data_IF_017391688872
#
_entry.id   IF_017391688872
#
_cell.length_a   1.000
_cell.length_b   1.000
_cell.length_c   1.000
_cell.angle_alpha   90.00
_cell.angle_beta   90.00
_cell.angle_gamma   90.00
#
_symmetry.space_group_name_H-M   'P 1'
#
loop_
_entity.id
_entity.type
_entity.pdbx_description
1 polymer ?
#
# COMPACT_ATOMS: atom_id res chain seq x y z
N UNK A 1 -14.49 26.37 9.03
CA UNK A 1 -13.50 25.49 10.04
C UNK A 1 -11.50 24.86 9.05
N UNK A 2 -11.12 24.77 9.99
CA UNK A 2 -9.75 24.43 9.74
C UNK A 2 -9.97 22.81 9.94
N UNK A 3 -9.67 21.91 9.39
CA UNK A 3 -9.23 20.43 9.83
C UNK A 3 -8.13 19.97 9.58
N UNK A 4 -7.66 18.92 9.95
CA UNK A 4 -7.02 17.83 9.58
C UNK A 4 -6.88 16.74 10.40
N UNK A 5 -6.82 15.53 9.34
CA UNK A 5 -6.86 14.30 9.41
C UNK A 5 -5.48 13.51 9.88
N UNK A 6 -5.37 12.55 10.35
CA UNK A 6 -3.86 11.41 10.66
C UNK A 6 -4.63 10.44 11.13
N UNK A 7 -3.67 9.12 10.92
CA UNK A 7 -4.05 7.77 10.38
C UNK A 7 -2.27 7.42 10.86
N UNK A 8 -2.22 6.31 11.36
CA UNK A 8 -1.90 4.76 11.13
C UNK A 8 -2.73 3.89 11.24
N UNK A 9 -1.99 2.74 10.33
CA UNK A 9 -2.96 1.84 10.44
C UNK A 9 -3.74 1.15 11.81
N UNK A 10 -4.92 0.88 12.22
CA UNK A 10 -5.61 0.76 13.61
C UNK A 10 -5.31 2.41 14.56
N UNK A 11 -4.91 3.52 13.77
CA UNK A 11 -5.83 4.46 14.56
C UNK A 11 -5.79 5.75 13.95
N UNK A 12 -6.74 6.07 13.88
CA UNK A 12 -7.46 7.28 13.25
C UNK A 12 -7.73 8.50 14.04
N UNK A 13 -7.01 9.49 13.86
CA UNK A 13 -7.06 10.67 14.50
C UNK A 13 -7.82 11.54 13.62
N UNK A 14 -8.99 12.54 14.42
CA UNK A 14 -9.39 13.36 13.10
C UNK A 14 -9.88 15.07 14.46
N UNK A 15 -8.90 16.47 14.12
CA UNK A 15 -9.15 17.51 14.87
C UNK A 15 -9.74 18.34 13.85
N UNK A 16 -10.51 19.30 14.33
CA UNK A 16 -11.14 20.49 14.19
C UNK A 16 -11.38 21.44 14.96
N UNK A 17 -11.16 22.52 13.73
CA UNK A 17 -11.42 23.86 15.01
C UNK A 17 -12.58 24.90 13.75
N UNK A 18 -13.20 25.90 14.71
CA UNK A 18 -13.96 26.67 14.01
C UNK A 18 -14.27 28.12 14.86
N UNK A 19 -12.89 28.68 14.84
CA UNK A 19 -12.40 30.38 15.21
C UNK A 19 -13.72 31.02 15.33
N UNK A 20 -14.49 31.03 14.37
CA UNK A 20 -16.35 32.01 14.71
C UNK A 20 -16.55 31.37 15.27
N UNK A 21 -17.22 29.94 15.99
CA UNK A 21 -17.96 29.51 16.76
C UNK A 21 -17.16 29.27 18.13
N UNK A 22 -15.56 29.60 18.56
CA UNK A 22 -14.95 29.03 19.69
C UNK A 22 -15.43 27.24 19.79
N UNK A 23 -15.35 26.58 18.73
CA UNK A 23 -14.88 25.45 18.79
C UNK A 23 -14.31 24.49 18.66
N UNK A 24 -13.77 23.76 19.18
CA UNK A 24 -12.66 22.74 18.36
C UNK A 24 -13.02 21.04 18.96
N UNK A 25 -13.16 20.32 17.66
CA UNK A 25 -13.29 19.30 18.48
C UNK A 25 -11.77 18.07 17.79
N UNK A 26 -11.44 16.89 18.80
CA UNK A 26 -10.77 16.02 18.17
C UNK A 26 -11.29 14.70 18.54
N UNK A 27 -10.99 14.05 17.49
CA UNK A 27 -11.66 12.59 17.63
C UNK A 27 -10.44 11.66 17.01
N UNK A 28 -10.02 10.59 18.43
CA UNK A 28 -9.19 9.75 18.58
C UNK A 28 -10.28 8.09 18.33
N UNK A 29 -9.62 7.41 17.48
CA UNK A 29 -10.45 5.84 17.50
C UNK A 29 -9.23 4.77 16.96
N UNK A 30 -9.01 3.97 18.07
CA UNK A 30 -8.05 2.85 17.98
C UNK A 30 -8.87 1.52 17.54
N UNK A 31 -9.16 2.05 16.14
CA UNK A 31 -9.81 0.92 15.06
C UNK A 31 -8.60 1.50 13.29
N UNK A 32 -9.07 0.14 12.83
CA UNK A 32 -9.09 0.75 11.94
C UNK A 32 -9.92 1.12 10.56
N UNK A 33 -9.50 1.81 9.57
CA UNK A 33 -10.49 2.53 8.65
C UNK A 33 -11.37 3.22 9.18
N UNK A 34 -11.34 3.67 10.50
CA UNK A 34 -12.56 4.39 11.13
C UNK A 34 -12.73 6.03 10.56
N UNK A 35 -11.84 6.75 9.32
CA UNK A 35 -11.69 7.92 8.80
C UNK A 35 -12.93 8.14 8.78
N UNK A 36 -13.92 7.77 8.21
CA UNK A 36 -15.96 7.65 7.66
C UNK A 36 -16.19 8.24 8.90
N UNK A 37 -16.22 7.36 9.74
CA UNK A 37 -16.84 7.08 11.32
C UNK A 37 -16.25 8.85 12.04
N UNK A 38 -15.14 9.06 11.82
CA UNK A 38 -14.55 10.08 12.35
C UNK A 38 -15.14 10.79 12.50
N UNK A 39 -15.13 11.17 11.53
CA UNK A 39 -16.06 12.57 10.16
C UNK A 39 -17.25 12.58 10.76
N UNK A 40 -18.46 11.59 10.34
CA UNK A 40 -20.14 11.31 11.10
C UNK A 40 -19.84 11.94 12.60
N UNK A 41 -18.61 11.84 13.19
CA UNK A 41 -18.49 11.95 15.01
C UNK A 41 -18.64 13.35 15.12
N UNK A 42 -17.35 13.70 14.48
CA UNK A 42 -17.40 14.92 14.29
C UNK A 42 -18.51 16.56 13.86
N UNK A 43 -18.93 15.79 12.61
CA UNK A 43 -20.09 16.34 11.83
C UNK A 43 -21.42 16.55 13.14
N UNK A 44 -21.66 15.50 13.55
CA UNK A 44 -22.76 15.18 14.41
C UNK A 44 -22.46 16.29 15.62
N UNK A 45 -21.45 16.32 16.61
CA UNK A 45 -20.51 16.65 17.30
C UNK A 45 -20.87 18.67 16.94
N UNK A 46 -20.25 18.84 16.21
CA UNK A 46 -20.38 20.45 15.34
C UNK A 46 -22.39 20.89 15.30
N UNK A 47 -23.08 20.02 14.71
CA UNK A 47 -23.99 20.57 14.58
C UNK A 47 -24.77 20.68 16.09
N UNK A 48 -24.30 19.38 16.66
CA UNK A 48 -25.63 20.08 17.54
C UNK A 48 -24.93 20.95 18.86
N UNK A 49 -23.66 21.67 18.74
CA UNK A 49 -23.21 22.60 19.64
C UNK A 49 -24.05 23.51 19.18
N UNK A 50 -23.55 23.36 17.37
CA UNK A 50 -24.40 24.82 16.95
C UNK A 50 -25.66 24.81 16.81
N UNK A 51 -26.52 23.77 17.33
CA UNK A 51 -28.02 24.06 17.55
C UNK A 51 -28.69 23.55 16.37
N UNK A 52 -28.02 23.19 15.12
CA UNK A 52 -28.10 22.90 14.11
C UNK A 52 -29.29 21.57 13.54
N UNK A 53 -30.91 21.67 13.13
CA UNK A 53 -30.99 20.07 13.24
C UNK A 53 -30.42 19.04 13.03
N UNK A 54 -30.61 17.91 13.09
CA UNK A 54 -29.69 16.93 12.61
C UNK A 54 -30.49 16.87 11.18
N UNK A 55 -29.87 16.69 10.18
CA UNK A 55 -30.76 16.39 8.90
C UNK A 55 -31.89 14.98 8.89
N UNK A 56 -33.12 15.32 8.52
CA UNK A 56 -33.78 14.50 8.39
C UNK A 56 -33.48 13.16 8.06
N UNK A 57 -33.12 12.17 8.55
CA UNK A 57 -32.88 10.38 8.49
C UNK A 57 -32.06 10.52 6.67
N UNK A 58 -30.70 10.65 6.73
CA UNK A 58 -29.72 9.77 6.04
C UNK A 58 -28.76 9.03 7.05
N UNK A 59 -29.14 7.86 7.09
CA UNK A 59 -28.65 6.79 7.23
C UNK A 59 -28.61 6.00 6.11
N UNK A 60 -29.35 6.32 5.30
CA UNK A 60 -28.88 5.94 3.54
C UNK A 60 -27.53 6.57 3.36
N UNK A 61 -26.30 5.48 2.65
CA UNK A 61 -25.26 6.07 1.95
C UNK A 61 -24.63 6.55 2.09
N UNK A 62 -23.69 6.65 2.97
CA UNK A 62 -22.37 7.21 2.03
C UNK A 62 -22.75 6.56 0.83
N UNK A 63 -22.38 7.37 -0.14
CA UNK A 63 -21.84 6.60 -1.81
C UNK A 63 -20.89 5.73 -1.24
N UNK A 64 -20.89 4.39 -1.43
CA UNK A 64 -20.16 3.29 -1.20
C UNK A 64 -19.14 3.77 -1.91
N UNK A 65 -17.73 4.32 -1.10
CA UNK A 65 -16.74 4.83 -2.17
C UNK A 65 -16.26 3.28 -2.80
N UNK A 66 -16.11 3.42 -3.75
CA UNK A 66 -16.70 2.56 -5.16
C UNK A 66 -15.47 1.08 -4.37
N UNK A 67 -15.83 0.32 -3.89
CA UNK A 67 -14.47 -0.70 -3.71
C UNK A 67 -13.51 -0.57 -4.51
N UNK A 68 -12.66 -0.04 -3.85
CA UNK A 68 -11.02 -0.03 -5.05
C UNK A 68 -11.38 -1.29 -5.60
N UNK A 69 -11.08 -1.13 -6.92
CA UNK A 69 -11.59 -2.35 -7.94
C UNK A 69 -10.54 -3.30 -7.37
N UNK A 70 -11.29 -4.15 -6.77
CA UNK A 70 -9.94 -5.13 -5.86
C UNK A 70 -9.12 -5.53 -7.17
N UNK A 71 -7.96 -4.96 -7.11
CA UNK A 71 -7.02 -6.03 -7.77
C UNK A 71 -7.45 -7.55 -8.39
N UNK A 72 -8.52 -7.53 -9.47
CA UNK A 72 -9.08 -8.67 -9.39
C UNK A 72 -8.28 -9.89 -9.30
N UNK A 73 -9.54 -10.65 -7.91
CA UNK A 73 -8.87 -11.43 -7.47
C UNK A 73 -8.50 -12.65 -8.74
N UNK A 74 -7.03 -12.37 -9.07
CA UNK A 74 -6.45 -13.18 -9.85
C UNK A 74 -6.25 -14.35 -9.50
N UNK A 75 -7.53 -15.38 -9.50
CA UNK A 75 -7.48 -16.61 -9.63
C UNK A 75 -5.71 -17.24 -9.64
N UNK A 76 -5.36 -17.92 -9.16
CA UNK A 76 -4.20 -18.59 -8.70
C UNK A 76 -4.04 -19.04 -10.13
N UNK A 77 -3.67 -18.99 -11.28
CA UNK A 77 -2.56 -19.45 -12.00
C UNK A 77 -1.55 -19.35 -11.81
N UNK A 78 -0.98 -21.09 -12.22
CA UNK A 78 0.10 -21.42 -11.84
C UNK A 78 1.12 -20.72 -11.70
N UNK A 79 1.78 -20.45 -10.64
CA UNK A 79 2.93 -18.95 -10.81
C UNK A 79 4.59 -19.99 -11.25
N UNK A 80 4.42 -21.39 -12.14
CA UNK A 80 5.23 -22.09 -12.25
C UNK A 80 6.18 -21.27 -13.65
N UNK A 81 6.10 -20.09 -14.10
CA UNK A 81 6.82 -20.10 -15.35
C UNK A 81 7.39 -18.50 -15.19
N UNK A 82 7.28 -17.81 -14.11
CA UNK A 82 8.22 -16.64 -13.84
C UNK A 82 9.46 -16.96 -12.81
N UNK A 83 10.46 -16.81 -12.97
CA UNK A 83 11.67 -17.43 -12.30
C UNK A 83 11.77 -15.81 -10.96
N UNK A 84 11.44 -15.62 -10.22
CA UNK A 84 11.08 -15.03 -9.51
C UNK A 84 12.75 -14.54 -8.99
N UNK A 85 13.57 -14.81 -9.56
CA UNK A 85 15.34 -14.64 -8.75
C UNK A 85 15.66 -13.84 -9.50
N UNK A 86 15.42 -13.64 -11.00
CA UNK A 86 16.00 -12.19 -11.98
C UNK A 86 15.18 -11.08 -11.37
N UNK A 87 13.87 -11.26 -10.47
CA UNK A 87 13.50 -9.95 -9.91
C UNK A 87 13.85 -9.53 -8.51
N UNK A 88 14.55 -10.67 -8.10
CA UNK A 88 15.50 -10.31 -6.73
C UNK A 88 16.69 -9.38 -6.31
N UNK A 89 16.58 -9.10 -5.35
CA UNK A 89 18.00 -7.95 -5.56
C UNK A 89 18.01 -6.24 -4.59
N UNK A 90 18.56 -5.38 -4.84
CA UNK A 90 18.62 -4.22 -4.22
C UNK A 90 17.72 -3.18 -5.61
N UNK A 91 17.03 -2.37 -5.09
CA UNK A 91 16.21 -1.44 -5.86
C UNK A 91 16.65 0.30 -5.15
N UNK A 92 16.63 1.14 -5.95
CA UNK A 92 16.50 2.39 -5.16
C UNK A 92 16.20 3.54 -6.08
N UNK A 93 15.36 4.31 -5.38
CA UNK A 93 14.88 5.58 -5.95
C UNK A 93 14.69 7.05 -4.77
N UNK A 94 15.15 7.73 -5.81
CA UNK A 94 15.78 9.44 -5.19
C UNK A 94 15.02 9.88 -4.07
N UNK A 95 13.78 9.73 -4.58
CA UNK A 95 12.35 10.13 -3.44
C UNK A 95 11.87 9.32 -2.47
N UNK A 96 12.27 8.05 -2.29
CA UNK A 96 11.78 6.35 -2.08
C UNK A 96 12.71 5.68 -0.97
N UNK A 97 13.76 6.26 -1.51
CA UNK A 97 15.04 5.45 -0.99
C UNK A 97 15.46 4.10 -1.64
N UNK A 98 15.94 3.03 -0.66
CA UNK A 98 16.56 1.58 -1.17
C UNK A 98 15.46 0.91 -0.44
N UNK A 99 14.92 0.02 -1.54
CA UNK A 99 14.26 -1.45 -1.19
C UNK A 99 15.25 -2.46 -1.64
N UNK A 100 15.36 -3.46 -0.91
CA UNK A 100 15.69 -5.39 -1.17
C UNK A 100 14.77 -6.44 -0.96
N UNK A 101 14.99 -6.75 -2.49
CA UNK A 101 13.37 -7.83 -2.48
C UNK A 101 13.99 -9.14 -2.60
N UNK A 102 13.70 -10.07 -1.55
CA UNK A 102 13.85 -11.42 -1.30
C UNK A 102 12.71 -12.30 -2.11
N UNK A 103 13.63 -13.23 -2.49
CA UNK A 103 12.38 -14.26 -3.06
C UNK A 103 12.35 -15.32 -1.76
N UNK A 104 11.18 -16.35 -1.67
CA UNK A 104 10.95 -17.02 -0.41
C UNK A 104 12.50 -18.03 -0.33
N UNK A 105 13.00 -18.63 -1.07
CA UNK A 105 13.92 -19.47 -1.34
C UNK A 105 15.65 -18.47 -1.13
N UNK A 106 15.29 -17.34 -0.90
CA UNK A 106 16.78 -16.69 -1.00
C UNK A 106 17.66 -17.21 0.50
N UNK A 107 18.83 -17.87 0.25
CA UNK A 107 19.72 -18.04 1.85
C UNK A 107 20.52 -17.06 2.37
N UNK A 108 20.31 -15.68 1.78
CA UNK A 108 20.70 -14.38 2.90
C UNK A 108 20.10 -14.11 3.68
N UNK A 109 20.98 -13.61 4.59
CA UNK A 109 21.37 -13.23 6.44
C UNK A 109 19.33 -12.93 6.08
N UNK A 110 19.73 -11.47 5.55
CA UNK A 110 18.94 -10.31 5.72
C UNK A 110 17.81 -11.01 5.07
N UNK A 111 17.34 -11.01 4.07
CA UNK A 111 16.09 -12.01 3.57
C UNK A 111 15.77 -13.08 4.14
N UNK A 112 16.41 -13.99 5.37
CA UNK A 112 15.86 -14.87 6.21
C UNK A 112 15.32 -13.85 7.39
N UNK A 113 15.33 -13.07 7.79
CA UNK A 113 14.91 -12.02 8.84
C UNK A 113 13.44 -11.83 8.04
N UNK A 114 13.18 -10.71 6.97
CA UNK A 114 11.91 -10.69 6.51
C UNK A 114 11.42 -11.88 6.48
N UNK A 115 11.67 -13.09 5.97
CA UNK A 115 10.92 -14.25 5.65
C UNK A 115 10.75 -14.59 6.87
N UNK A 116 11.40 -14.41 8.26
CA UNK A 116 10.57 -15.18 9.34
C UNK A 116 9.42 -14.39 9.48
N UNK A 117 9.58 -12.95 9.24
CA UNK A 117 8.49 -11.62 9.90
C UNK A 117 7.15 -12.18 9.23
N UNK A 118 7.68 -12.45 7.76
CA UNK A 118 6.15 -13.00 7.59
C UNK A 118 5.97 -14.22 7.68
N UNK A 119 6.65 -14.87 7.67
CA UNK A 119 6.10 -16.19 8.13
C UNK A 119 5.39 -16.86 9.75
N UNK A 120 5.66 -15.43 10.44
CA UNK A 120 4.93 -15.37 11.89
C UNK A 120 3.36 -15.27 11.79
N UNK A 121 2.98 -14.82 10.38
CA UNK A 121 1.76 -14.48 10.47
C UNK A 121 0.93 -15.64 9.81
N UNK A 122 1.91 -16.90 8.93
CA UNK A 122 1.56 -18.06 8.49
C UNK A 122 1.99 -18.49 7.04
N UNK A 123 1.93 -19.23 6.08
CA UNK A 123 3.00 -19.94 5.25
C UNK A 123 3.51 -18.99 4.32
N UNK A 124 4.29 -18.50 3.79
CA UNK A 124 4.64 -17.16 2.98
C UNK A 124 4.67 -18.07 1.76
N UNK A 125 3.79 -17.28 1.26
CA UNK A 125 3.26 -17.31 -0.31
C UNK A 125 4.05 -17.08 -1.58
N UNK A 126 4.12 -17.70 -2.58
CA UNK A 126 5.27 -16.86 -3.90
C UNK A 126 5.12 -15.59 -3.97
N UNK A 127 6.34 -14.90 -4.03
CA UNK A 127 6.28 -13.39 -4.68
C UNK A 127 7.55 -13.14 -3.95
N UNK A 128 7.83 -11.66 -3.80
CA UNK A 128 8.70 -11.24 -3.78
C UNK A 128 8.56 -10.17 -2.41
N UNK A 129 9.80 -10.27 -1.19
CA UNK A 129 9.55 -9.75 -0.02
C UNK A 129 10.53 -9.01 0.11
N UNK A 130 10.31 -7.74 1.06
CA UNK A 130 10.94 -6.71 1.72
C UNK A 130 10.78 -6.22 3.08
N UNK A 131 11.84 -5.42 3.48
CA UNK A 131 11.95 -4.72 5.11
C UNK A 131 12.07 -3.44 4.21
N UNK A 132 10.94 -2.48 4.43
CA UNK A 132 10.74 -1.16 3.81
C UNK A 132 10.72 -0.24 5.29
N UNK A 133 11.11 0.15 5.71
CA UNK A 133 11.02 0.74 7.14
C UNK A 133 10.76 2.36 6.98
N UNK A 134 9.69 2.63 6.19
CA UNK A 134 9.56 4.27 5.82
C UNK A 134 8.24 4.35 6.64
N UNK A 135 7.37 5.61 6.07
CA UNK A 135 6.30 6.26 6.92
C UNK A 135 4.90 5.12 6.67
N UNK A 136 4.23 5.08 7.01
CA UNK A 136 3.20 4.20 6.83
C UNK A 136 3.57 2.64 5.96
N UNK A 137 4.92 2.36 6.21
CA UNK A 137 5.04 0.81 5.96
C UNK A 137 5.88 0.20 6.76
N UNK A 138 6.12 -1.03 7.07
CA UNK A 138 7.39 -1.71 8.22
C UNK A 138 7.99 -2.83 6.89
N UNK A 139 7.22 -3.02 6.06
CA UNK A 139 7.34 -4.21 4.68
C UNK A 139 6.70 -4.19 3.59
N UNK A 140 7.07 -4.85 2.62
CA UNK A 140 6.49 -4.37 1.15
C UNK A 140 6.55 -6.67 0.67
N UNK A 141 5.28 -6.78 0.08
CA UNK A 141 5.02 -7.80 -0.08
C UNK A 141 4.82 -7.47 -2.33
N UNK A 142 5.40 -8.41 -2.72
CA UNK A 142 5.11 -8.05 -4.49
C UNK A 142 4.26 -10.01 -5.08
N UNK A 143 3.07 -9.77 -5.46
CA UNK A 143 2.97 -10.91 -5.92
C UNK A 143 2.48 -10.72 -7.02
N UNK A 144 3.09 -11.89 -8.32
CA UNK A 144 3.03 -12.05 -9.47
C UNK A 144 1.23 -11.85 -10.01
N UNK A 145 1.02 -11.50 -11.31
CA UNK A 145 -0.46 -11.27 -11.29
C UNK A 145 -0.01 -12.11 -12.50
N UNK A 146 -1.26 -13.04 -12.66
CA UNK A 146 -1.51 -14.21 -13.34
C UNK A 146 -1.72 -13.93 -15.08
N UNK A 147 -1.87 -12.76 -15.59
CA UNK A 147 -2.40 -12.17 -16.78
C UNK A 147 -1.00 -11.65 -17.25
N UNK A 148 0.25 -10.91 -16.28
CA UNK A 148 1.21 -10.45 -17.23
C UNK A 148 3.15 -10.72 -16.20
N UNK A 149 3.29 -11.26 -17.82
CA UNK A 149 4.98 -11.84 -16.82
C UNK A 149 5.70 -11.12 -16.43
N UNK A 150 5.82 -9.58 -15.96
CA UNK A 150 6.96 -8.97 -15.57
C UNK A 150 5.62 -7.95 -14.54
N UNK A 151 4.88 -8.24 -14.42
CA UNK A 151 3.99 -7.21 -13.44
C UNK A 151 3.59 -7.93 -12.12
N UNK A 152 3.35 -6.81 -10.89
CA UNK A 152 3.10 -7.71 -9.73
C UNK A 152 2.29 -6.48 -8.89
N UNK A 153 1.11 -7.15 -7.89
CA UNK A 153 0.67 -6.40 -6.79
C UNK A 153 1.49 -6.45 -5.77
N UNK A 154 1.63 -5.27 -5.71
CA UNK A 154 2.40 -4.64 -4.64
C UNK A 154 1.78 -4.23 -3.29
N UNK A 155 2.18 -4.64 -2.06
CA UNK A 155 1.21 -4.07 -0.82
C UNK A 155 2.34 -3.82 0.16
N UNK A 156 2.04 -2.56 0.70
CA UNK A 156 2.67 -2.04 1.92
C UNK A 156 2.05 -2.45 2.93
N UNK A 157 2.62 -2.93 4.11
CA UNK A 157 2.39 -3.49 4.96
C UNK A 157 2.77 -3.04 6.62
N UNK A 158 2.34 -2.86 7.90
CA UNK A 158 3.08 -2.55 9.05
C UNK A 158 2.49 -4.08 9.21
N UNK A 159 3.36 -4.40 9.70
CA UNK A 159 3.58 -6.07 10.10
C UNK A 159 4.27 -5.98 11.77
N UNK A 160 3.55 -6.78 12.31
CA UNK A 160 3.94 -6.84 13.99
C UNK A 160 4.05 -8.69 13.66
N UNK A 161 5.18 -8.89 13.75
CA UNK A 161 5.40 -10.52 13.98
C UNK A 161 5.63 -10.88 14.86
N UNK A 162 5.62 -10.00 16.68
CA UNK A 162 5.24 -10.34 17.85
C UNK A 162 4.45 -9.79 18.58
N UNK A 163 3.17 -9.38 17.63
CA UNK A 163 2.13 -8.94 18.46
C UNK A 163 2.13 -7.54 18.97
N UNK A 164 1.44 -6.81 19.65
CA UNK A 164 1.61 -5.06 20.39
C UNK A 164 0.77 -5.83 21.51
N UNK A 165 1.01 -4.85 23.08
CA UNK A 165 0.36 -4.81 24.09
C UNK A 165 0.49 -6.26 24.89
N UNK A 166 -0.88 -6.84 24.70
CA UNK A 166 -1.04 -7.99 25.88
C UNK A 166 -0.95 -8.60 24.61
N UNK A 167 -1.29 -8.90 24.04
CA UNK A 167 -1.95 -10.42 22.93
C UNK A 167 -0.56 -10.09 21.75
N UNK A 168 0.25 -10.52 22.11
CA UNK A 168 1.77 -11.21 21.40
C UNK A 168 1.46 -12.21 20.07
N UNK A 169 0.41 -12.15 19.77
CA UNK A 169 0.10 -13.13 17.99
C UNK A 169 0.13 -12.11 17.17
N UNK A 170 0.56 -12.34 16.36
CA UNK A 170 1.37 -11.64 15.05
C UNK A 170 0.13 -11.43 14.23
N UNK A 171 0.37 -10.03 13.63
CA UNK A 171 -0.65 -9.41 12.84
C UNK A 171 -0.14 -8.61 11.54
N UNK A 172 -0.83 -8.61 11.26
CA UNK A 172 -0.87 -7.28 10.03
C UNK A 172 -1.43 -6.32 9.74
N UNK A 173 -1.71 -5.58 9.49
CA UNK A 173 -2.26 -4.09 9.36
C UNK A 173 -1.61 -3.34 7.43
N UNK A 174 -2.92 -3.22 6.94
CA UNK A 174 -2.48 -2.23 5.82
C UNK A 174 -3.81 -1.44 5.58
N UNK A 175 -4.28 -0.46 5.06
CA UNK A 175 -4.88 0.05 4.43
C UNK A 175 -5.61 0.11 2.94
N UNK A 176 -6.50 -0.48 3.09
CA UNK A 176 -7.27 -0.94 1.81
C UNK A 176 -7.13 0.53 0.55
N UNK A 177 -7.01 0.24 -0.55
CA UNK A 177 -6.79 0.95 -1.72
C UNK A 177 -5.85 2.23 -1.35
N UNK A 178 -5.27 2.13 -0.44
CA UNK A 178 -4.10 3.56 -0.25
C UNK A 178 -2.79 3.14 -0.16
N UNK A 179 -2.53 1.50 0.17
CA UNK A 179 -1.26 0.29 0.74
C UNK A 179 -1.11 -0.49 -0.25
N UNK A 180 -2.06 -0.63 -1.66
CA UNK A 180 -1.50 -1.34 -2.86
C UNK A 180 -1.51 -0.47 -4.09
N UNK A 181 -0.69 -1.19 -4.38
CA UNK A 181 0.07 -0.40 -5.92
C UNK A 181 0.41 -1.98 -6.85
N UNK A 182 0.33 -1.07 -8.18
CA UNK A 182 1.03 -2.05 -9.28
C UNK A 182 2.58 -2.04 -9.34
N UNK A 183 3.50 -2.95 -9.79
CA UNK A 183 4.46 -2.55 -10.05
C UNK A 183 4.80 -3.75 -11.25
N UNK A 184 5.59 -2.20 -12.31
CA UNK A 184 5.96 -3.31 -14.14
C UNK A 184 7.18 -2.88 -13.79
N UNK A 185 8.14 -4.49 -13.72
CA UNK A 185 9.39 -4.44 -14.18
C UNK A 185 9.87 -4.53 -15.41
N UNK A 186 10.93 -3.14 -15.68
CA UNK A 186 11.62 -2.74 -16.68
C UNK A 186 12.68 -4.16 -17.33
N UNK A 187 12.43 -4.83 -18.16
CA UNK A 187 13.15 -5.99 -18.47
C UNK A 187 13.88 -6.03 -19.86
N UNK A 188 14.93 -6.76 -19.84
CA UNK A 188 15.76 -6.22 -21.40
C UNK A 188 16.37 -8.12 -21.92
N UNK A 189 17.19 -7.86 -22.60
CA UNK A 189 17.51 -9.26 -23.12
C UNK A 189 19.06 -8.96 -22.05
N UNK A 190 19.32 -10.39 -21.17
CA UNK A 190 20.94 -10.24 -20.49
C UNK A 190 21.37 -10.42 -21.49
N UNK A 191 22.77 -10.12 -20.49
CA UNK A 191 24.14 -10.00 -21.36
C UNK A 191 24.52 -11.52 -21.52
N UNK A 192 23.71 -12.46 -20.98
CA UNK A 192 24.28 -13.70 -21.60
C UNK A 192 22.61 -14.52 -22.35
N UNK A 193 22.55 -14.86 -23.51
CA UNK A 193 21.59 -14.57 -24.20
C UNK A 193 20.53 -15.73 -23.72
N UNK A 194 19.41 -15.27 -22.94
CA UNK A 194 18.26 -16.52 -22.05
C UNK A 194 18.55 -15.87 -20.84
N UNK A 195 18.68 -15.08 -20.18
CA UNK A 195 18.24 -14.31 -19.39
C UNK A 195 18.26 -13.27 -19.22
N UNK A 196 16.95 -13.13 -18.45
CA UNK A 196 15.92 -11.80 -18.55
C UNK A 196 17.23 -10.44 -17.19
N UNK A 197 17.54 -9.55 -18.36
CA UNK A 197 17.94 -8.09 -17.47
C UNK A 197 16.86 -7.49 -16.99
N UNK A 198 17.09 -7.27 -15.64
CA UNK A 198 15.67 -6.46 -14.79
C UNK A 198 16.76 -5.23 -14.41
N UNK A 199 16.39 -3.63 -15.53
CA UNK A 199 17.05 -2.94 -15.47
C UNK A 199 16.67 -2.01 -13.83
N UNK A 200 15.07 -2.29 -13.57
CA UNK A 200 14.12 -1.09 -12.54
C UNK A 200 12.84 -2.07 -12.29
N UNK A 201 11.82 -0.99 -11.59
CA UNK A 201 10.77 -1.46 -11.84
C UNK A 201 10.00 0.07 -11.41
N UNK A 202 8.85 0.62 -12.48
CA UNK A 202 8.23 1.58 -12.29
C UNK A 202 6.90 0.92 -11.56
N UNK A 203 6.77 2.17 -10.71
CA UNK A 203 5.20 2.00 -9.62
C UNK A 203 4.31 3.13 -10.34
N UNK A 204 3.28 2.34 -9.59
CA UNK A 204 1.66 2.54 -10.35
C UNK A 204 0.95 2.82 -9.24
N UNK A 205 0.32 3.60 -8.71
CA UNK A 205 -0.49 4.19 -7.46
C UNK A 205 -1.98 4.33 -8.11
N UNK A 206 -2.17 5.10 -9.34
CA UNK A 206 -3.66 5.45 -10.21
C UNK A 206 -3.34 5.29 -11.88
N UNK A 207 -4.08 4.63 -12.15
CA UNK A 207 -4.35 3.83 -13.37
C UNK A 207 -4.64 4.65 -14.40
N UNK A 208 -5.87 5.58 -14.01
CA UNK A 208 -6.41 7.00 -14.42
C UNK A 208 -5.36 7.84 -14.61
N UNK A 209 -4.66 8.55 -13.51
CA UNK A 209 -3.78 9.43 -13.44
C UNK A 209 -2.11 8.81 -14.39
N UNK A 210 -1.92 7.47 -14.30
CA UNK A 210 -1.03 6.91 -15.42
C UNK A 210 -1.81 7.34 -16.72
N UNK A 211 -2.70 6.56 -17.29
CA UNK A 211 -3.59 6.91 -18.07
C UNK A 211 -3.04 7.73 -19.11
N UNK A 212 -3.80 9.15 -17.97
CA UNK A 212 -3.11 10.17 -18.10
C UNK A 212 -2.14 11.31 -18.55
N UNK A 213 -0.99 10.89 -17.87
CA UNK A 213 0.40 10.41 -18.31
C UNK A 213 1.00 10.29 -19.10
N UNK A 214 0.83 9.08 -19.85
CA UNK A 214 0.70 8.14 -20.69
C UNK A 214 0.12 9.08 -22.17
N UNK A 215 -0.96 9.57 -22.03
CA UNK A 215 -1.56 10.63 -22.83
C UNK A 215 -0.71 11.76 -23.21
N UNK A 216 -0.13 12.30 -22.28
CA UNK A 216 0.23 13.63 -22.44
C UNK A 216 1.98 13.35 -22.74
N UNK A 217 2.91 12.38 -22.10
CA UNK A 217 4.14 12.59 -22.74
C UNK A 217 4.46 12.02 -23.80
N UNK A 218 3.42 11.06 -24.23
CA UNK A 218 4.00 9.46 -25.01
C UNK A 218 5.01 9.04 -24.65
N UNK A 219 5.12 8.90 -23.72
CA UNK A 219 6.56 8.71 -22.83
C UNK A 219 6.62 6.88 -22.57
N UNK A 220 7.77 6.44 -22.80
CA UNK A 220 7.97 5.54 -21.86
C UNK A 220 6.90 4.59 -20.38
N UNK A 221 6.94 3.71 -20.13
CA UNK A 221 7.11 3.11 -18.91
C UNK A 221 7.39 3.94 -17.46
N UNK A 222 8.51 4.13 -17.98
CA UNK A 222 9.31 5.37 -16.68
C UNK A 222 8.74 6.59 -16.23
N UNK A 223 7.91 7.08 -17.28
CA UNK A 223 8.10 8.53 -17.48
C UNK A 223 6.46 8.88 -17.23
N UNK A 224 5.80 7.02 -17.62
CA UNK A 224 4.38 7.20 -16.75
C UNK A 224 4.46 6.85 -15.57
N UNK A 225 5.34 6.38 -14.67
CA UNK A 225 5.30 6.20 -13.44
C UNK A 225 5.43 6.91 -12.07
N UNK A 226 4.47 6.78 -11.09
CA UNK A 226 4.83 7.78 -9.95
C UNK A 226 6.19 7.73 -9.18
N UNK A 227 6.68 6.40 -9.13
CA UNK A 227 8.19 6.20 -9.00
C UNK A 227 8.74 5.65 -9.81
N UNK A 228 10.35 5.51 -10.05
CA UNK A 228 11.23 4.58 -10.41
C UNK A 228 11.99 4.22 -9.35
N UNK A 229 12.21 2.80 -9.47
CA UNK A 229 13.13 2.37 -8.74
C UNK A 229 14.22 1.68 -9.21
N UNK A 230 15.25 2.30 -9.64
CA UNK A 230 16.58 1.48 -10.05
C UNK A 230 17.31 0.12 -9.55
N UNK A 231 17.61 -0.54 -10.59
CA UNK A 231 18.39 -1.98 -10.05
C UNK A 231 19.40 -1.21 -9.69
N UNK A 232 20.44 -1.85 -8.51
CA UNK A 232 21.83 -1.52 -8.27
C UNK A 232 22.99 -2.78 -8.74
#
# INVERSE_FOLDING_TARGET
MITHSGGIPGFTTFTTFSPSSNLGLVVLINADEQAAHARAILKRAFDDVLGRAPPAQALDETPAEEPPTPLADASAGDPSSLDLSAYAGTYTSPGYGTLTLCTPTDPSPSCASVLADFAALGPVAPGLYGAYPRVFATHVRLTPLACDSHTFALTLTALFPHGYGADTSAFELWETGESEARVEFAVGPGPEGGQVAVAGFALFIDDEAVEARRRRTGGGEREAADAWFAKM
#
